data_IF_861012795644
#
_entry.id   IF_861012795644
#
_cell.length_a   1.000
_cell.length_b   1.000
_cell.length_c   1.000
_cell.angle_alpha   90.00
_cell.angle_beta   90.00
_cell.angle_gamma   90.00
#
_symmetry.space_group_name_H-M   'P 1'
#
loop_
_entity.id
_entity.type
_entity.pdbx_description
1 polymer ?
#
# COMPACT_ATOMS: atom_id res chain seq x y z
N UNK A 1 -18.84 6.79 -3.61
CA UNK A 1 -17.12 6.79 -3.95
C UNK A 1 -16.43 6.02 -2.80
N UNK A 2 -16.78 6.34 -1.63
CA UNK A 2 -15.49 5.70 -0.73
C UNK A 2 -15.60 3.96 -0.86
N UNK A 3 -17.33 3.67 -1.13
CA UNK A 3 -17.59 2.33 -0.93
C UNK A 3 -16.83 1.53 -2.27
N UNK A 4 -16.53 1.85 -3.40
CA UNK A 4 -15.71 1.46 -4.56
C UNK A 4 -14.70 1.39 -4.59
N UNK A 5 -14.26 2.04 -3.76
CA UNK A 5 -12.37 2.21 -3.26
C UNK A 5 -12.44 1.15 -1.80
N UNK A 6 -12.97 0.66 -0.94
CA UNK A 6 -13.24 -0.18 -0.28
C UNK A 6 -13.42 -1.43 -0.38
N UNK A 7 -14.38 -1.82 -1.78
CA UNK A 7 -14.54 -2.85 -2.33
C UNK A 7 -13.68 -3.32 -2.79
N UNK A 8 -12.50 -2.59 -3.82
CA UNK A 8 -11.45 -2.87 -4.62
C UNK A 8 -10.20 -3.44 -3.78
N UNK A 9 -10.69 -2.61 -2.58
CA UNK A 9 -9.32 -3.50 -1.88
C UNK A 9 -9.51 -4.51 -0.77
N UNK A 10 -10.66 -5.01 -0.33
CA UNK A 10 -11.14 -6.04 0.24
C UNK A 10 -11.36 -7.05 -0.84
N UNK A 11 -11.14 -6.97 -2.11
CA UNK A 11 -12.01 -8.23 -2.92
C UNK A 11 -10.02 -8.30 -3.88
N UNK A 12 -9.29 -9.79 -3.18
CA UNK A 12 -7.75 -9.63 -3.52
C UNK A 12 -7.96 -10.30 -4.91
N UNK A 13 -8.73 -11.13 -5.46
CA UNK A 13 -8.98 -11.15 -6.96
C UNK A 13 -9.30 -10.01 -7.94
N UNK A 14 -9.87 -8.27 -7.39
CA UNK A 14 -9.91 -7.35 -8.61
C UNK A 14 -8.64 -6.78 -8.42
N UNK A 15 -7.60 -6.52 -7.54
CA UNK A 15 -6.62 -6.02 -7.68
C UNK A 15 -5.05 -7.26 -8.19
N UNK A 16 -5.56 -8.21 -8.10
CA UNK A 16 -4.66 -9.26 -9.26
C UNK A 16 -4.70 -8.36 -10.62
N UNK A 17 -6.34 -7.83 -11.12
CA UNK A 17 -5.94 -7.96 -12.31
C UNK A 17 -6.13 -6.24 -12.69
N UNK A 18 -6.13 -5.30 -11.85
CA UNK A 18 -6.19 -3.91 -11.75
C UNK A 18 -4.90 -3.47 -11.62
N UNK A 19 -4.27 -3.36 -12.98
CA UNK A 19 -2.74 -2.23 -12.85
C UNK A 19 -3.42 -1.27 -11.71
N UNK A 20 -1.87 -1.16 -10.69
CA UNK A 20 -2.03 -0.37 -9.63
C UNK A 20 -1.85 1.12 -10.56
N UNK A 21 -1.04 1.50 -11.40
CA UNK A 21 -1.06 2.54 -11.70
C UNK A 21 -2.74 2.98 -12.42
N UNK A 22 -3.07 2.65 -12.55
CA UNK A 22 -5.03 2.83 -12.85
C UNK A 22 -5.30 2.71 -11.67
N UNK A 23 -5.02 1.97 -10.78
CA UNK A 23 -6.10 2.30 -9.13
C UNK A 23 -5.38 3.80 -8.68
N UNK A 24 -4.00 4.11 -8.56
CA UNK A 24 -3.94 5.86 -8.24
C UNK A 24 -4.40 6.08 -8.82
N UNK A 25 -4.55 6.80 -10.59
CA UNK A 25 -5.07 7.06 -11.55
C UNK A 25 -6.67 7.76 -11.16
N UNK A 26 -6.85 6.36 -10.67
CA UNK A 26 -8.71 6.64 -10.47
C UNK A 26 -9.23 7.43 -9.39
N UNK A 27 -8.10 6.71 -8.30
CA UNK A 27 -8.19 7.35 -7.32
C UNK A 27 -8.15 8.84 -7.04
N UNK A 28 -7.42 9.28 -8.42
CA UNK A 28 -7.10 10.63 -7.89
C UNK A 28 -8.15 11.66 -8.69
N UNK A 29 -9.02 11.16 -9.73
CA UNK A 29 -9.81 11.25 -10.20
C UNK A 29 -11.23 11.57 -9.73
N UNK A 30 -11.73 10.36 -8.50
CA UNK A 30 -12.78 9.90 -7.95
C UNK A 30 -12.62 11.12 -6.41
N UNK A 31 -11.38 11.65 -6.44
CA UNK A 31 -11.51 12.40 -4.76
C UNK A 31 -11.12 14.07 -5.00
N UNK A 32 -11.26 14.15 -5.93
CA UNK A 32 -11.10 15.38 -6.37
C UNK A 32 -9.59 15.88 -6.02
N UNK A 33 -9.18 17.57 -6.51
CA UNK A 33 -7.81 17.94 -6.19
C UNK A 33 -7.59 18.46 -5.57
N UNK A 34 -8.72 18.62 -4.48
CA UNK A 34 -8.44 19.16 -3.09
C UNK A 34 -8.15 18.70 -1.66
N UNK A 35 -8.65 17.81 -1.77
CA UNK A 35 -8.61 16.45 -0.68
C UNK A 35 -6.83 15.80 -1.04
N UNK A 36 -6.63 15.22 -2.53
CA UNK A 36 -5.69 15.05 -2.90
C UNK A 36 -4.27 16.43 -2.34
N UNK A 37 -4.45 17.72 -2.14
CA UNK A 37 -3.77 18.31 -2.48
C UNK A 37 -3.16 18.78 -0.49
N UNK A 38 -4.46 18.11 0.85
CA UNK A 38 -4.54 18.63 1.85
C UNK A 38 -3.63 17.13 2.36
N UNK A 39 -3.82 15.82 1.66
CA UNK A 39 -2.94 14.51 1.85
C UNK A 39 -1.18 14.75 1.40
N UNK A 40 -0.87 15.32 0.31
CA UNK A 40 0.24 15.24 -0.07
C UNK A 40 1.35 15.93 0.94
N UNK A 41 0.30 17.36 1.52
CA UNK A 41 1.44 18.00 2.84
C UNK A 41 1.23 17.26 3.77
N UNK A 42 0.95 16.06 4.44
CA UNK A 42 0.96 15.84 5.76
C UNK A 42 2.20 14.61 5.22
N UNK A 43 3.13 14.61 6.63
CA UNK A 43 4.40 13.71 6.92
C UNK A 43 3.87 12.38 6.74
N UNK A 44 4.63 11.62 6.31
CA UNK A 44 4.66 9.91 6.53
C UNK A 44 4.22 9.25 7.48
N UNK A 45 4.92 9.86 9.05
CA UNK A 45 4.12 9.70 9.88
C UNK A 45 3.05 10.10 10.23
N UNK A 46 2.56 11.33 9.99
CA UNK A 46 1.25 12.06 9.90
C UNK A 46 0.44 11.05 9.54
N UNK A 47 0.30 10.72 8.06
CA UNK A 47 -0.20 9.59 7.10
C UNK A 47 -0.29 8.34 8.22
N UNK A 48 0.57 7.89 8.81
CA UNK A 48 0.38 6.91 9.61
C UNK A 48 -0.42 6.31 10.82
N UNK A 49 -0.48 7.48 11.38
CA UNK A 49 -1.56 7.98 12.29
C UNK A 49 -2.69 8.15 12.26
N UNK A 50 -3.19 8.61 11.07
CA UNK A 50 -4.55 8.72 9.87
C UNK A 50 -4.95 6.93 9.46
N UNK A 51 -3.85 6.03 9.37
CA UNK A 51 -4.21 4.84 8.99
C UNK A 51 -4.34 4.18 10.05
N UNK A 52 -3.88 4.13 11.13
CA UNK A 52 -4.03 3.78 12.53
C UNK A 52 -5.33 3.82 12.48
N UNK A 53 -6.18 4.77 12.44
CA UNK A 53 -7.34 5.51 12.53
C UNK A 53 -8.21 4.62 11.56
N UNK A 54 -7.72 4.38 10.58
CA UNK A 54 -8.52 3.42 9.46
C UNK A 54 -8.99 4.97 8.27
N UNK A 55 -8.58 5.53 8.40
CA UNK A 55 -8.56 6.33 7.22
C UNK A 55 -8.10 6.16 6.19
N UNK A 56 -9.30 5.97 5.29
CA UNK A 56 -8.29 5.10 3.94
C UNK A 56 -7.58 6.05 2.86
N UNK A 57 -8.43 7.45 3.26
CA UNK A 57 -7.71 8.35 2.14
C UNK A 57 -5.54 8.54 2.58
N UNK A 58 -5.36 7.68 3.76
CA UNK A 58 -4.44 8.27 4.58
C UNK A 58 -3.24 6.98 3.58
N UNK A 59 -4.57 6.10 3.95
CA UNK A 59 -3.64 4.49 2.80
C UNK A 59 -3.49 4.48 1.86
N UNK A 60 -4.51 5.08 0.74
CA UNK A 60 -4.16 5.51 -0.67
C UNK A 60 -2.58 6.64 -0.92
N UNK A 61 -2.61 7.44 -0.05
CA UNK A 61 -1.36 8.27 -0.11
C UNK A 61 -0.25 7.78 0.13
N UNK A 62 -0.45 6.88 1.70
CA UNK A 62 0.91 5.86 1.70
C UNK A 62 1.17 5.09 0.35
N UNK A 63 0.09 4.51 -0.18
CA UNK A 63 0.67 3.96 -0.93
C UNK A 63 1.39 3.87 -2.33
N UNK A 64 0.83 5.07 -2.56
CA UNK A 64 1.34 6.32 -3.42
C UNK A 64 2.49 6.74 -3.92
N UNK A 65 3.16 7.04 -2.92
CA UNK A 65 4.43 7.56 -1.98
C UNK A 65 5.23 6.05 -2.16
N UNK A 66 5.01 5.15 -1.86
CA UNK A 66 5.92 4.01 -1.14
C UNK A 66 5.81 3.18 -1.92
N UNK A 67 4.82 3.20 -3.17
CA UNK A 67 4.85 1.46 -3.90
C UNK A 67 5.66 1.11 -5.24
N UNK A 68 6.34 2.76 -5.56
CA UNK A 68 7.23 2.50 -6.66
C UNK A 68 8.54 2.44 -5.88
N UNK A 69 9.22 2.77 -4.83
CA UNK A 69 10.21 2.27 -4.19
C UNK A 69 10.23 0.73 -3.28
N UNK A 70 8.72 0.35 -3.34
CA UNK A 70 8.89 -1.32 -2.21
C UNK A 70 9.15 -1.77 -3.66
N UNK A 71 8.25 -1.68 -4.75
CA UNK A 71 8.49 -2.85 -6.12
C UNK A 71 9.93 -2.43 -6.66
N UNK A 72 10.75 -1.35 -7.01
CA UNK A 72 12.09 -1.65 -7.29
C UNK A 72 13.36 -2.21 -6.48
N UNK A 73 12.48 -1.70 -4.70
CA UNK A 73 13.50 -2.71 -3.79
C UNK A 73 13.38 -4.20 -4.23
N UNK A 74 12.13 -4.40 -4.16
CA UNK A 74 11.44 -6.16 -4.36
C UNK A 74 12.02 -6.60 -5.44
N UNK A 75 12.14 -5.97 -6.97
CA UNK A 75 12.66 -6.37 -7.74
C UNK A 75 14.39 -6.72 -7.85
N UNK A 76 14.87 -5.95 -6.83
CA UNK A 76 16.38 -6.30 -6.76
C UNK A 76 16.73 -7.73 -5.78
N UNK A 77 15.80 -8.00 -4.99
CA UNK A 77 15.69 -9.14 -4.43
C UNK A 77 15.16 -10.15 -4.50
N UNK A 78 14.11 -10.18 -5.61
CA UNK A 78 13.33 -11.40 -6.19
C UNK A 78 12.72 -10.91 -7.84
N UNK A 79 13.69 -11.33 -8.90
CA UNK A 79 13.65 -10.63 -10.18
C UNK A 79 12.73 -10.81 -10.78
N UNK A 80 11.41 -11.77 -10.47
CA UNK A 80 9.94 -11.59 -10.94
C UNK A 80 9.20 -10.78 -10.42
N UNK A 81 8.83 -9.75 -11.45
CA UNK A 81 8.16 -8.24 -11.15
C UNK A 81 6.67 -8.53 -10.66
N UNK A 82 5.70 -10.04 -11.58
CA UNK A 82 4.41 -9.86 -11.08
C UNK A 82 4.57 -10.44 -9.82
N UNK A 83 5.04 -10.97 -9.09
CA UNK A 83 5.41 -11.62 -7.65
C UNK A 83 5.56 -10.52 -6.97
N UNK A 84 6.85 -9.73 -6.80
CA UNK A 84 6.61 -8.90 -6.00
C UNK A 84 6.04 -7.44 -6.18
N UNK A 85 5.35 -7.16 -7.20
CA UNK A 85 3.67 -6.19 -7.29
C UNK A 85 2.65 -6.77 -5.99
N UNK A 86 2.20 -8.29 -6.07
CA UNK A 86 1.69 -9.12 -5.34
C UNK A 86 1.87 -8.95 -4.00
N UNK A 87 2.91 -8.92 -4.08
CA UNK A 87 3.53 -8.39 -2.27
C UNK A 87 3.30 -7.29 -1.89
N UNK A 88 3.55 -6.29 -2.85
CA UNK A 88 3.25 -5.36 -2.13
C UNK A 88 2.04 -4.62 -1.88
N UNK A 89 0.90 -5.50 -3.06
CA UNK A 89 -0.60 -5.09 -2.70
C UNK A 89 -0.49 -5.84 -1.20
N UNK A 90 -0.10 -7.14 -1.12
CA UNK A 90 -1.06 -7.93 -0.07
C UNK A 90 -0.86 -7.09 1.57
N UNK A 91 0.91 -6.52 1.35
CA UNK A 91 1.22 -5.58 2.18
C UNK A 91 0.12 -4.32 2.66
N UNK A 92 -0.35 -4.13 1.98
CA UNK A 92 -1.09 -3.27 2.08
C UNK A 92 -2.73 -3.49 2.37
N UNK A 93 -3.22 -4.21 1.66
CA UNK A 93 -4.65 -4.62 2.07
C UNK A 93 -4.55 -5.56 3.91
N UNK A 94 -3.16 -6.11 4.14
CA UNK A 94 -3.09 -6.34 5.65
C UNK A 94 -2.77 -4.96 6.53
N UNK A 95 -2.66 -4.27 5.88
CA UNK A 95 -2.28 -3.19 7.03
C UNK A 95 -3.36 -2.42 7.28
N UNK A 96 -4.59 -2.00 6.14
CA UNK A 96 -5.96 -2.12 6.05
C UNK A 96 -6.59 -2.62 6.85
N UNK A 97 -6.70 -4.08 6.67
CA UNK A 97 -7.38 -5.05 7.31
C UNK A 97 -7.30 -4.72 9.15
N UNK A 98 -5.71 -4.94 9.24
CA UNK A 98 -5.65 -4.99 10.40
C UNK A 98 -4.90 -3.48 11.33
N UNK A 99 -5.52 -2.49 10.55
CA UNK A 99 -5.12 -1.34 11.31
C UNK A 99 -4.97 -0.33 12.76
N UNK A 100 -5.94 -1.78 13.17
CA UNK A 100 -6.03 -1.38 14.90
C UNK A 100 -5.57 -2.06 15.72
N UNK A 101 -4.52 -2.90 15.11
CA UNK A 101 -3.51 -3.76 15.36
C UNK A 101 -2.24 -3.01 14.94
N UNK A 102 -2.08 -2.09 14.43
CA UNK A 102 -0.82 -1.40 14.20
C UNK A 102 -0.13 -0.56 14.86
N UNK A 103 0.79 -0.65 15.16
CA UNK A 103 1.66 0.07 16.32
C UNK A 103 2.21 1.55 15.92
N UNK A 104 1.76 2.41 16.52
CA UNK A 104 2.32 4.12 15.88
C UNK A 104 4.04 3.63 15.79
N UNK A 105 4.40 4.40 14.54
CA UNK A 105 5.70 4.19 14.26
C UNK A 105 6.63 5.59 13.50
N UNK A 106 8.33 5.44 14.10
CA UNK A 106 8.63 7.11 13.40
C UNK A 106 9.13 6.83 11.97
N UNK A 107 9.53 5.74 12.10
CA UNK A 107 9.57 5.21 10.26
C UNK A 107 9.14 4.31 9.28
N UNK A 108 8.24 4.99 8.51
CA UNK A 108 7.09 4.19 8.03
C UNK A 108 7.97 3.53 6.62
N UNK A 109 8.67 4.21 6.34
CA UNK A 109 9.43 3.95 4.93
C UNK A 109 10.42 2.35 5.63
N UNK A 110 11.45 2.54 6.42
CA UNK A 110 11.84 1.31 6.70
C UNK A 110 11.20 0.18 7.12
N UNK A 111 10.26 0.46 8.29
CA UNK A 111 8.38 -0.18 8.69
C UNK A 111 8.34 -1.72 7.28
N UNK A 112 7.80 -0.43 5.88
CA UNK A 112 7.15 -1.20 4.81
C UNK A 112 8.37 -1.88 4.14
N UNK A 113 10.00 -1.68 4.13
CA UNK A 113 11.11 -2.12 3.34
C UNK A 113 11.14 -3.73 4.19
N UNK A 114 10.93 -3.43 5.86
CA UNK A 114 11.35 -4.65 6.50
C UNK A 114 9.76 -5.16 6.38
N UNK A 115 8.94 -4.84 6.50
CA UNK A 115 8.01 -5.99 6.09
C UNK A 115 7.75 -7.26 4.73
N UNK A 116 8.02 -6.08 3.12
CA UNK A 116 8.27 -6.40 2.33
C UNK A 116 9.13 -7.54 2.10
N UNK A 117 10.31 -7.02 2.61
CA UNK A 117 11.76 -8.21 2.58
C UNK A 117 11.17 -9.26 3.21
N UNK A 118 10.14 -9.56 4.50
CA UNK A 118 9.84 -10.80 5.03
C UNK A 118 9.15 -11.57 4.68
N UNK A 119 8.17 -10.38 3.65
CA UNK A 119 6.90 -11.34 2.72
C UNK A 119 7.50 -11.91 1.66
N UNK A 120 8.65 -11.13 1.06
CA UNK A 120 9.44 -11.84 -0.31
C UNK A 120 9.96 -12.90 0.36
N UNK A 121 10.78 -12.92 1.25
CA UNK A 121 11.54 -14.13 1.88
C UNK A 121 10.17 -15.58 2.15
N UNK A 122 9.47 -15.53 2.66
CA UNK A 122 8.21 -16.47 3.00
C UNK A 122 8.15 -16.87 1.80
N UNK A 123 7.89 -16.13 0.99
CA UNK A 123 6.86 -15.77 -0.55
C UNK A 123 8.23 -16.97 -1.56
N UNK A 124 9.41 -16.82 -1.56
CA UNK A 124 10.39 -17.76 -1.94
C UNK A 124 10.42 -19.24 -1.27
N UNK A 125 10.54 -18.92 0.27
CA UNK A 125 10.51 -20.59 0.80
C UNK A 125 9.15 -21.13 0.38
N UNK A 126 7.92 -20.54 -0.01
CA UNK A 126 6.78 -21.59 -0.20
C UNK A 126 7.02 -22.10 -1.89
N UNK A 127 7.82 -21.31 -2.54
CA UNK A 127 7.70 -21.37 -3.99
C UNK A 127 8.45 -22.39 -4.01
N UNK A 128 10.17 -22.85 -3.50
CA UNK A 128 10.79 -23.68 -3.07
C UNK A 128 9.83 -25.24 -3.40
#
# INVERSE_FOLDING_TARGET
>A
MYFALYTCFSKKSLLANLKIECFCVCLRQICGSYFYMIYMKISDEGLWELCLKGDMRAFRELYCRFYALLRNYGIKLLPDKSLVEDCVQDIFIKLIQNHETLSPTVNVKGYLLKTLRHKLYVTIEKNR
#
